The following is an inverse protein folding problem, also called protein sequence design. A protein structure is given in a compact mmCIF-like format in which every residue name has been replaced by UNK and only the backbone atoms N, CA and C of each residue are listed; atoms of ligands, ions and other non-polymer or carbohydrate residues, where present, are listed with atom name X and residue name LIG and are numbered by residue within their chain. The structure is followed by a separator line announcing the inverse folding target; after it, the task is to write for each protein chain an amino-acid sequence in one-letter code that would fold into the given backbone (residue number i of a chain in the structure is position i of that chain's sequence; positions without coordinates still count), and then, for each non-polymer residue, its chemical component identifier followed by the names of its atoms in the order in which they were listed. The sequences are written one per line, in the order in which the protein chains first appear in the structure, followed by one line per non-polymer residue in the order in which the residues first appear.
data_IF_995723617569
#
_entry.id   IF_995723617569
#
_cell.length_a   1.000
_cell.length_b   1.000
_cell.length_c   1.000
_cell.angle_alpha   90.00
_cell.angle_beta   90.00
_cell.angle_gamma   90.00
#
_symmetry.space_group_name_H-M   'P 1'
#
loop_
_entity.id
_entity.type
_entity.pdbx_description
1 polymer ?
#
# COMPACT_ATOMS: atom_id res chain seq x y z
N UNK A 1 6.87 -21.81 4.84
CA UNK A 1 5.72 -21.87 4.09
C UNK A 1 5.19 -23.36 4.51
N UNK A 2 5.30 -24.57 4.42
CA UNK A 2 5.25 -25.57 4.88
C UNK A 2 3.65 -25.77 5.94
N UNK A 3 4.39 -24.89 7.29
CA UNK A 3 3.09 -24.93 8.38
C UNK A 3 2.01 -24.81 7.88
N UNK A 4 2.12 -23.02 6.82
CA UNK A 4 1.31 -22.51 6.23
C UNK A 4 0.33 -22.67 5.34
N UNK A 5 0.98 -23.79 4.61
CA UNK A 5 0.27 -24.32 3.56
C UNK A 5 -0.81 -25.41 4.29
N UNK A 6 -0.32 -25.84 5.11
CA UNK A 6 -1.07 -27.14 5.69
C UNK A 6 -2.53 -26.66 6.59
N UNK A 7 -1.93 -25.35 6.82
CA UNK A 7 -3.26 -24.44 7.55
C UNK A 7 -4.02 -23.61 6.41
N UNK A 8 -3.31 -22.70 5.59
CA UNK A 8 -4.26 -22.26 4.77
C UNK A 8 -4.04 -22.01 3.36
N UNK A 9 -3.10 -23.00 2.96
CA UNK A 9 -3.16 -23.48 1.46
C UNK A 9 -1.47 -22.44 0.84
N UNK A 10 -1.31 -22.61 0.12
CA UNK A 10 -0.16 -22.36 -1.12
C UNK A 10 -0.21 -20.78 -0.96
N UNK A 11 0.62 -20.05 -0.50
CA UNK A 11 0.88 -18.30 -0.53
C UNK A 11 0.29 -18.00 0.46
N UNK A 12 0.23 -18.60 1.86
CA UNK A 12 0.21 -18.09 2.93
C UNK A 12 1.47 -18.33 3.63
N UNK A 13 2.19 -17.60 4.74
CA UNK A 13 3.29 -17.88 5.31
C UNK A 13 3.15 -17.70 6.56
N UNK A 14 3.91 -18.05 7.60
CA UNK A 14 4.42 -17.29 9.25
C UNK A 14 5.92 -16.83 9.22
N UNK A 15 5.91 -15.42 9.66
CA UNK A 15 7.00 -14.90 10.54
C UNK A 15 7.14 -15.60 11.58
N UNK A 16 8.31 -15.81 12.10
CA UNK A 16 8.68 -16.53 13.38
C UNK A 16 9.88 -15.86 14.06
N UNK A 17 10.32 -15.95 14.93
CA UNK A 17 11.45 -14.99 16.34
C UNK A 17 11.47 -13.98 15.37
N UNK A 18 12.80 -13.71 14.84
CA UNK A 18 13.40 -12.10 14.75
C UNK A 18 12.92 -11.36 13.28
N UNK A 19 11.81 -12.59 12.49
CA UNK A 19 11.08 -12.13 11.59
C UNK A 19 9.76 -11.28 11.70
N UNK A 20 9.28 -12.09 12.83
CA UNK A 20 7.84 -11.46 13.54
C UNK A 20 8.50 -10.05 14.29
N UNK A 21 9.35 -9.56 14.68
CA UNK A 21 9.91 -8.29 15.61
C UNK A 21 10.03 -7.92 14.46
N UNK A 22 10.83 -7.79 13.48
CA UNK A 22 11.06 -7.18 12.45
C UNK A 22 9.68 -6.80 11.27
N UNK A 23 8.92 -7.39 11.12
CA UNK A 23 7.60 -7.01 10.90
C UNK A 23 7.03 -5.71 11.57
N UNK A 24 6.80 -5.86 12.91
CA UNK A 24 6.45 -5.11 14.24
C UNK A 24 7.33 -3.61 14.01
N UNK A 25 8.64 -4.15 14.12
CA UNK A 25 9.69 -2.22 13.63
C UNK A 25 9.51 -2.06 12.60
N UNK A 26 8.84 -2.83 11.15
CA UNK A 26 9.15 -2.02 10.34
C UNK A 26 7.38 -1.23 9.92
N UNK A 27 6.15 -1.51 10.57
CA UNK A 27 5.31 -1.13 10.94
C UNK A 27 5.25 0.15 11.77
N UNK A 28 6.03 0.08 12.65
CA UNK A 28 6.16 0.81 14.21
C UNK A 28 7.31 2.36 13.22
N UNK A 29 7.84 2.37 12.14
CA UNK A 29 9.17 3.02 11.58
C UNK A 29 8.16 3.36 10.92
N UNK A 30 7.29 2.74 9.70
CA UNK A 30 6.37 3.87 9.04
C UNK A 30 5.55 4.62 9.76
N UNK A 31 4.68 4.08 10.56
CA UNK A 31 4.13 4.88 11.20
C UNK A 31 4.39 5.91 12.10
N UNK A 32 5.74 5.93 12.32
CA UNK A 32 6.59 7.13 13.07
C UNK A 32 6.75 8.46 11.92
N UNK A 33 7.17 7.79 10.68
CA UNK A 33 7.15 8.72 9.77
C UNK A 33 6.13 9.35 9.04
N UNK A 34 5.19 8.62 8.74
CA UNK A 34 4.16 8.89 8.31
C UNK A 34 3.02 10.32 9.40
N UNK A 35 3.41 10.07 10.44
CA UNK A 35 2.38 10.92 11.29
C UNK A 35 3.78 12.17 11.72
N UNK A 36 4.95 12.02 11.40
CA UNK A 36 5.88 13.04 11.30
C UNK A 36 5.62 14.15 10.35
N UNK A 37 4.64 13.92 8.71
CA UNK A 37 4.36 14.68 7.98
C UNK A 37 2.67 15.02 8.29
N UNK A 38 2.14 14.76 9.59
CA UNK A 38 0.74 15.02 9.98
C UNK A 38 -0.37 13.94 9.68
N UNK A 39 0.39 12.65 8.80
CA UNK A 39 -1.33 11.50 8.80
C UNK A 39 -1.16 11.72 10.18
N UNK A 40 -2.82 10.95 10.27
CA UNK A 40 -3.31 10.78 11.82
C UNK A 40 -3.59 9.03 11.54
N UNK A 41 -2.71 8.44 12.44
CA UNK A 41 -2.67 7.14 12.47
C UNK A 41 -4.49 6.37 12.88
N UNK A 42 -4.50 5.18 11.81
CA UNK A 42 -5.76 4.48 11.83
C UNK A 42 -5.34 3.12 11.99
N UNK A 43 -6.41 2.17 12.94
CA UNK A 43 -6.46 1.06 12.82
C UNK A 43 -7.61 0.34 11.87
N UNK A 44 -7.97 0.44 10.88
CA UNK A 44 -9.12 -0.44 10.33
C UNK A 44 -9.67 -1.45 9.71
N UNK A 45 -10.99 -1.69 9.93
CA UNK A 45 -11.53 -3.20 9.56
C UNK A 45 -10.64 -3.58 8.19
N UNK A 46 -10.70 -4.76 8.38
CA UNK A 46 -10.19 -5.93 6.99
C UNK A 46 -11.37 -6.15 6.09
N UNK A 47 -12.34 -5.53 6.23
CA UNK A 47 -13.43 -5.70 5.43
C UNK A 47 -14.08 -4.59 5.36
N UNK A 48 -14.77 -4.35 4.30
CA UNK A 48 -15.25 -3.34 3.55
C UNK A 48 -16.79 -3.97 2.70
N UNK A 49 -18.13 -3.02 2.45
CA UNK A 49 -19.12 -3.40 1.79
C UNK A 49 -18.96 -3.14 0.02
N UNK A 50 -19.36 -4.04 -0.48
CA UNK A 50 -19.16 -3.91 -1.99
C UNK A 50 -19.35 -2.65 -2.68
N UNK A 51 -20.15 -1.98 -2.29
CA UNK A 51 -20.54 -0.17 -2.72
C UNK A 51 -19.42 0.35 -2.60
N UNK A 52 -18.90 0.41 -1.35
CA UNK A 52 -17.20 1.21 -1.03
C UNK A 52 -16.64 0.86 -2.38
N UNK A 53 -16.00 -0.63 -2.22
CA UNK A 53 -15.11 -1.16 -3.71
C UNK A 53 -15.84 -0.36 -4.72
N UNK A 54 -16.70 -0.69 -5.32
CA UNK A 54 -17.65 -0.24 -6.74
C UNK A 54 -17.37 1.14 -6.55
N UNK A 55 -17.63 2.36 -5.73
CA UNK A 55 -17.34 3.84 -5.48
C UNK A 55 -15.81 3.70 -6.18
N UNK A 56 -14.81 2.76 -5.48
CA UNK A 56 -12.99 3.65 -5.29
C UNK A 56 -12.56 2.92 -6.74
N UNK A 57 -13.42 2.14 -8.07
CA UNK A 57 -12.99 1.64 -9.07
C UNK A 57 -12.88 0.48 -8.74
N UNK A 58 -12.64 -0.53 -7.76
CA UNK A 58 -12.19 -1.78 -7.36
C UNK A 58 -13.60 -2.95 -8.07
N UNK A 59 -13.30 -3.84 -8.41
CA UNK A 59 -14.35 -4.96 -8.94
C UNK A 59 -14.37 -5.55 -8.27
N UNK A 60 -15.34 -6.08 -7.31
CA UNK A 60 -15.53 -7.09 -6.62
C UNK A 60 -15.91 -8.78 -7.21
N UNK A 61 -16.26 -8.44 -8.64
CA UNK A 61 -16.67 -9.38 -8.87
C UNK A 61 -15.69 -9.98 -10.44
N UNK A 62 -16.15 -11.27 -10.81
CA UNK A 62 -15.39 -11.70 -12.25
C UNK A 62 -14.51 -12.55 -11.94
N UNK A 63 -13.90 -13.13 -12.79
CA UNK A 63 -13.30 -14.15 -12.62
C UNK A 63 -11.62 -14.15 -12.35
N UNK A 64 -11.17 -12.84 -12.92
CA UNK A 64 -10.05 -12.45 -12.77
C UNK A 64 -9.92 -11.43 -11.47
N UNK A 65 -11.42 -11.14 -10.83
CA UNK A 65 -11.00 -10.26 -9.44
C UNK A 65 -10.20 -10.68 -8.71
N UNK A 66 -9.09 -9.81 -7.98
CA UNK A 66 -8.52 -9.60 -6.85
C UNK A 66 -8.90 -9.75 -5.54
N UNK A 67 -10.42 -9.83 -5.28
CA UNK A 67 -11.20 -9.49 -3.93
C UNK A 67 -11.75 -10.63 -3.53
N UNK A 68 -11.42 -11.20 -2.39
CA UNK A 68 -11.94 -12.13 -1.58
C UNK A 68 -13.55 -11.74 -0.81
N UNK A 69 -14.42 -12.63 -1.78
CA UNK A 69 -15.96 -11.90 -0.98
C UNK A 69 -16.34 -13.09 0.28
N UNK A 70 -17.26 -12.62 1.08
CA UNK A 70 -17.52 -13.46 2.07
C UNK A 70 -19.10 -14.01 1.27
N UNK A 71 -18.98 -14.90 2.32
CA UNK A 71 -20.34 -15.93 1.09
C UNK A 71 -21.55 -15.40 2.45
N UNK A 72 -22.54 -15.02 1.63
CA UNK A 72 -23.91 -14.83 2.09
C UNK A 72 -23.72 -13.32 2.84
N UNK A 73 -22.70 -12.59 2.38
CA UNK A 73 -22.71 -11.27 2.90
C UNK A 73 -22.43 -10.29 1.69
N UNK A 74 -22.91 -8.85 1.99
CA UNK A 74 -21.70 -7.79 1.07
C UNK A 74 -20.57 -7.20 1.29
N UNK A 75 -20.14 -8.06 2.20
CA UNK A 75 -18.80 -7.85 2.84
C UNK A 75 -17.64 -8.39 1.76
N UNK A 76 -16.79 -7.45 1.46
CA UNK A 76 -15.70 -8.39 0.81
C UNK A 76 -14.24 -8.25 1.51
N UNK A 77 -13.30 -9.13 1.85
CA UNK A 77 -11.68 -8.76 2.23
C UNK A 77 -11.22 -7.49 1.69
N UNK A 78 -10.38 -6.89 2.31
CA UNK A 78 -9.43 -5.30 1.44
C UNK A 78 -8.75 -6.15 1.44
N UNK A 79 -8.10 -5.36 0.20
CA UNK A 79 -6.94 -6.07 -0.76
C UNK A 79 -6.02 -4.72 -0.03
N UNK A 80 -6.07 -3.64 0.11
CA UNK A 80 -5.76 -2.22 0.58
C UNK A 80 -6.58 -1.48 1.90
N UNK A 81 -6.11 -0.64 2.68
CA UNK A 81 -6.63 0.69 3.46
C UNK A 81 -6.97 1.53 2.99
N UNK A 82 -6.78 1.74 1.65
CA UNK A 82 -7.25 2.56 0.32
C UNK A 82 -9.13 2.45 0.50
N UNK A 83 -9.55 1.22 0.49
CA UNK A 83 -10.65 0.91 0.49
C UNK A 83 -11.51 1.15 1.43
N UNK A 84 -10.84 1.32 2.85
CA UNK A 84 -11.39 1.68 4.06
C UNK A 84 -11.00 3.39 3.98
N UNK A 85 -10.36 3.38 4.09
CA UNK A 85 -9.68 5.08 3.91
C UNK A 85 -10.54 5.89 3.07
N UNK A 86 -10.70 5.36 1.48
CA UNK A 86 -11.56 5.69 0.80
C UNK A 86 -13.18 5.96 1.18
N UNK A 87 -13.65 5.03 2.00
CA UNK A 87 -14.81 4.89 2.38
C UNK A 87 -15.22 6.23 3.61
N UNK A 88 -14.42 6.06 4.10
CA UNK A 88 -14.47 6.82 5.66
C UNK A 88 -15.50 7.92 5.79
N UNK A 89 -15.22 8.46 4.71
CA UNK A 89 -15.96 9.87 4.39
C UNK A 89 -17.57 9.92 3.07
N UNK A 90 -17.51 8.67 3.25
CA UNK A 90 -18.72 8.34 2.07
C UNK A 90 -19.91 8.80 2.15
N UNK A 91 -20.77 9.76 1.45
CA UNK A 91 -21.76 10.89 1.31
C UNK A 91 -21.79 12.01 2.20
N UNK A 92 -20.47 12.09 2.77
CA UNK A 92 -20.25 13.27 3.16
C UNK A 92 -19.96 14.78 2.47
N UNK A 93 -20.01 15.84 3.12
CA UNK A 93 -19.50 16.92 2.66
C UNK A 93 -18.51 18.15 3.71
N UNK A 94 -17.40 18.34 3.42
CA UNK A 94 -16.76 18.33 4.09
C UNK A 94 -16.22 20.32 3.91
N UNK A 95 -15.73 20.73 5.29
CA UNK A 95 -15.53 22.06 4.68
C UNK A 95 -14.05 21.88 4.04
N UNK A 96 -14.11 22.80 3.16
CA UNK A 96 -12.47 23.18 2.44
C UNK A 96 -11.33 23.71 3.89
N UNK A 97 -11.83 24.13 5.02
CA UNK A 97 -10.86 24.69 5.99
C UNK A 97 -10.38 23.17 6.85
N UNK A 98 -11.29 22.27 6.66
CA UNK A 98 -11.01 20.82 7.24
C UNK A 98 -9.96 20.42 6.16
N UNK A 99 -9.46 20.49 4.79
CA UNK A 99 -8.86 19.94 4.31
C UNK A 99 -7.42 20.64 4.67
N UNK A 100 -5.85 19.72 4.02
CA UNK A 100 -6.28 18.57 3.77
C UNK A 100 -6.83 17.45 4.90
N UNK A 101 -6.96 15.99 4.56
CA UNK A 101 -7.13 15.53 5.23
C UNK A 101 -6.11 14.14 5.04
N UNK A 102 -5.28 14.04 6.10
CA UNK A 102 -3.76 12.94 6.32
C UNK A 102 -4.63 11.91 7.01
N UNK A 103 -4.38 10.70 6.48
CA UNK A 103 -4.72 9.37 7.12
C UNK A 103 -3.83 8.24 6.69
N UNK A 104 -2.97 7.58 7.37
CA UNK A 104 -2.13 6.35 7.45
C UNK A 104 -3.04 5.44 8.40
N UNK A 105 -2.89 3.79 7.71
CA UNK A 105 -3.93 2.90 7.87
C UNK A 105 -2.89 1.72 7.96
N UNK A 106 -3.15 0.79 9.22
CA UNK A 106 -2.30 -0.24 8.84
C UNK A 106 -3.16 -1.49 8.68
N UNK A 107 -3.15 -2.02 7.84
CA UNK A 107 -4.28 -3.51 7.68
C UNK A 107 -3.58 -4.54 7.29
N UNK A 108 -4.33 -5.65 7.56
CA UNK A 108 -4.02 -6.76 6.69
C UNK A 108 -4.33 -6.58 5.01
N UNK A 109 -4.40 -7.25 4.32
CA UNK A 109 -4.50 -7.23 2.68
C UNK A 109 -4.77 -8.78 2.48
N UNK A 110 -5.46 -8.41 1.73
CA UNK A 110 -6.06 -9.91 1.19
C UNK A 110 -6.45 -9.89 -0.25
N UNK A 111 -5.55 -10.75 -1.14
CA UNK A 111 -5.55 -10.64 -2.43
C UNK A 111 -5.92 -12.35 -3.33
N UNK A 112 -6.49 -12.54 -4.11
CA UNK A 112 -6.74 -13.88 -4.78
C UNK A 112 -4.99 -14.06 -5.70
N UNK A 113 -4.77 -13.01 -5.93
CA UNK A 113 -3.19 -13.09 -7.36
C UNK A 113 -3.52 -14.11 -8.40
N UNK A 114 -5.53 -13.35 -9.01
CA UNK A 114 -5.83 -14.02 -10.01
C UNK A 114 -5.26 -13.81 -11.48
N UNK A 115 -4.69 -14.56 -11.78
CA UNK A 115 -3.74 -14.10 -12.86
C UNK A 115 -2.39 -13.80 -13.06
N UNK A 116 -1.77 -14.16 -11.76
CA UNK A 116 0.07 -13.54 -11.44
C UNK A 116 0.50 -14.80 -12.03
N UNK A 117 0.20 -16.01 -13.19
CA UNK A 117 1.40 -16.77 -12.87
C UNK A 117 2.27 -16.47 -13.57
N UNK A 118 2.18 -15.49 -14.47
CA UNK A 118 3.83 -14.64 -15.11
C UNK A 118 4.47 -13.96 -14.69
N UNK A 119 3.99 -13.79 -13.30
CA UNK A 119 5.01 -12.67 -12.22
C UNK A 119 5.78 -13.11 -11.98
N UNK A 120 7.13 -12.36 -11.36
CA UNK A 120 7.51 -12.91 -10.05
C UNK A 120 6.93 -13.28 -8.75
N UNK A 121 7.12 -14.49 -8.48
CA UNK A 121 6.49 -14.48 -6.93
C UNK A 121 7.01 -15.51 -6.06
N UNK A 122 8.15 -15.35 -6.06
CA UNK A 122 9.20 -16.36 -5.43
C UNK A 122 9.22 -16.00 -3.42
N UNK A 123 8.86 -16.22 -2.78
CA UNK A 123 8.90 -16.54 -1.47
C UNK A 123 7.50 -15.96 -1.14
N UNK A 124 7.65 -14.71 -0.45
CA UNK A 124 6.80 -14.00 -0.03
C UNK A 124 6.23 -12.72 -0.33
N UNK A 125 6.79 -12.48 -2.01
CA UNK A 125 6.77 -11.15 -2.78
C UNK A 125 5.24 -11.51 -3.41
N UNK A 126 4.68 -12.61 -3.52
CA UNK A 126 3.74 -12.47 -3.95
C UNK A 126 2.58 -13.49 -3.11
N UNK A 127 1.74 -12.90 -1.71
CA UNK A 127 1.13 -14.13 -1.19
C UNK A 127 -0.29 -13.59 -1.01
N UNK A 128 -1.48 -14.35 -0.42
CA UNK A 128 -2.66 -14.49 -0.35
C UNK A 128 -3.35 -13.22 0.31
N UNK A 129 -2.21 -12.85 1.59
CA UNK A 129 -2.31 -12.45 2.99
C UNK A 129 -1.17 -11.35 3.06
N UNK A 130 -1.16 -10.42 3.30
CA UNK A 130 0.30 -9.72 3.74
C UNK A 130 -0.43 -8.59 4.42
N UNK A 131 0.78 -8.13 5.21
CA UNK A 131 0.27 -6.29 6.56
C UNK A 131 1.08 -5.78 5.34
N UNK A 132 0.55 -4.01 4.71
CA UNK A 132 0.37 -2.88 4.53
C UNK A 132 -0.20 -1.90 5.35
N UNK A 133 0.96 -0.83 5.24
CA UNK A 133 0.68 0.61 5.99
C UNK A 133 0.20 1.41 4.41
N UNK A 134 -0.60 2.09 4.96
CA UNK A 134 -1.26 2.70 3.75
C UNK A 134 -1.83 4.39 3.97
N UNK A 135 -0.88 5.67 3.14
CA UNK A 135 -1.52 6.97 3.29
C UNK A 135 -2.18 7.07 2.46
N UNK A 136 -3.32 7.62 2.69
CA UNK A 136 -4.33 8.39 2.32
C UNK A 136 -4.55 9.96 2.22
N UNK A 137 -4.91 10.53 1.54
CA UNK A 137 -5.23 12.03 1.29
C UNK A 137 -6.43 12.19 0.94
N UNK A 138 -7.31 13.34 1.55
CA UNK A 138 -8.47 13.84 0.75
C UNK A 138 -8.39 15.60 0.70
N UNK A 139 -7.67 16.26 -0.62
CA UNK A 139 -7.02 17.45 -0.53
C UNK A 139 -8.48 18.09 -1.56
N UNK A 140 -8.26 19.30 -1.64
CA UNK A 140 -8.44 20.77 -2.39
C UNK A 140 -8.11 20.33 -3.88
N UNK A 141 -9.03 20.36 -4.84
CA UNK A 141 -8.28 19.75 -6.58
C UNK A 141 -7.27 20.77 -6.91
N UNK A 142 -6.96 22.02 -6.63
CA UNK A 142 -5.33 22.46 -6.87
C UNK A 142 -4.63 21.84 -5.99
N UNK A 143 -4.73 21.32 -4.88
CA UNK A 143 -3.21 20.89 -3.96
C UNK A 143 -3.25 19.34 -4.33
N UNK A 144 -4.28 18.64 -5.28
CA UNK A 144 -3.33 17.06 -5.73
C UNK A 144 -2.22 17.28 -6.34
N UNK A 145 -1.30 17.63 -6.94
CA UNK A 145 -0.41 17.54 -7.19
C UNK A 145 1.15 17.59 -6.36
N UNK A 146 0.66 18.60 -5.36
CA UNK A 146 1.43 18.88 -4.43
C UNK A 146 1.65 17.44 -3.52
N UNK A 147 0.16 17.16 -2.63
CA UNK A 147 0.08 16.05 -2.12
C UNK A 147 0.62 14.62 -2.74
N UNK A 148 0.56 14.01 -3.82
CA UNK A 148 1.31 13.13 -4.60
C UNK A 148 2.45 13.03 -4.74
N UNK A 149 2.67 14.45 -4.84
CA UNK A 149 4.48 14.16 -4.46
C UNK A 149 5.04 14.12 -3.30
N UNK A 150 4.07 14.50 -1.83
CA UNK A 150 4.22 14.45 -0.74
C UNK A 150 4.15 13.40 -0.33
N UNK A 151 3.44 12.25 -0.76
CA UNK A 151 3.14 11.24 -0.34
C UNK A 151 4.48 10.78 -1.16
N UNK A 152 4.88 10.24 -2.35
CA UNK A 152 6.16 9.89 -2.97
C UNK A 152 7.24 10.27 -1.80
N UNK A 153 7.53 11.35 -1.83
CA UNK A 153 8.53 11.97 -0.72
C UNK A 153 8.84 11.44 0.80
N UNK A 154 7.57 11.16 1.33
CA UNK A 154 7.29 10.17 2.46
C UNK A 154 7.77 8.66 2.54
N UNK A 155 7.24 8.41 1.13
CA UNK A 155 7.83 7.20 0.66
C UNK A 155 9.31 6.10 0.09
N UNK A 156 10.02 7.56 -0.71
CA UNK A 156 11.45 8.23 -0.25
C UNK A 156 12.56 8.01 0.83
N UNK A 157 11.65 8.77 1.84
CA UNK A 157 12.24 8.64 2.92
C UNK A 157 12.23 7.58 4.10
N UNK A 158 11.15 6.79 3.96
CA UNK A 158 10.94 5.04 4.55
C UNK A 158 12.11 4.45 4.17
N UNK A 159 12.42 4.53 2.72
CA UNK A 159 13.15 3.15 2.33
C UNK A 159 14.60 4.24 2.36
N UNK A 160 14.95 5.40 1.81
CA UNK A 160 16.28 5.81 2.38
C UNK A 160 16.63 5.56 3.74
N UNK A 161 15.78 5.84 4.83
CA UNK A 161 16.10 5.12 5.99
C UNK A 161 16.58 3.80 6.48
N UNK A 162 15.83 3.10 5.78
CA UNK A 162 16.01 1.74 5.55
C UNK A 162 17.79 1.05 4.60
N UNK A 163 17.67 2.13 4.02
CA UNK A 163 19.22 2.01 2.89
C UNK A 163 19.02 0.95 1.88
N UNK A 164 17.80 1.03 1.98
CA UNK A 164 17.90 0.26 0.61
C UNK A 164 17.76 0.74 -1.05
N UNK A 165 18.49 0.26 -1.60
CA UNK A 165 18.18 0.86 -3.29
C UNK A 165 17.45 0.92 -3.58
N UNK A 166 16.55 2.01 -4.17
CA UNK A 166 15.66 1.95 -5.08
C UNK A 166 15.79 2.80 -5.90
N UNK A 167 14.57 2.85 -6.76
CA UNK A 167 14.69 3.83 -8.16
C UNK A 167 12.57 4.59 -8.43
N UNK A 168 12.47 5.40 -8.80
CA UNK A 168 11.22 6.10 -8.98
C UNK A 168 10.99 5.89 -10.54
N UNK A 169 9.63 4.98 -10.39
CA UNK A 169 9.32 5.05 -11.70
C UNK A 169 8.03 5.61 -12.02
N UNK A 170 7.74 6.55 -13.17
CA UNK A 170 6.56 7.35 -13.28
C UNK A 170 5.54 6.69 -14.70
N UNK A 171 4.57 5.92 -14.41
CA UNK A 171 3.86 4.73 -14.94
C UNK A 171 2.84 5.55 -16.34
N UNK A 172 3.31 5.08 -17.20
CA UNK A 172 2.80 5.63 -18.86
C UNK A 172 0.98 5.09 -18.32
N UNK A 173 0.65 5.86 -19.44
CA UNK A 173 -0.91 5.58 -19.28
C UNK A 173 -1.65 3.86 -19.64
N UNK A 174 -0.58 3.24 -20.19
CA UNK A 174 -1.23 2.03 -20.49
C UNK A 174 -1.24 1.28 -19.21
N UNK A 175 -0.49 1.34 -18.26
CA UNK A 175 -0.07 1.29 -17.12
C UNK A 175 -0.86 1.22 -15.86
N UNK A 176 -1.95 2.31 -16.23
CA UNK A 176 -2.30 2.88 -15.16
C UNK A 176 -3.45 2.08 -15.27
N UNK A 177 -3.93 2.27 -13.47
CA UNK A 177 -5.20 1.55 -13.10
C UNK A 177 -6.24 2.38 -13.36
N UNK A 178 -7.27 2.05 -13.41
CA UNK A 178 -8.77 3.08 -13.66
C UNK A 178 -9.22 4.04 -13.18
N UNK A 179 -8.61 4.27 -11.90
CA UNK A 179 -9.00 5.05 -11.54
C UNK A 179 -7.99 6.05 -11.08
N UNK A 180 -6.75 5.93 -11.62
CA UNK A 180 -5.64 6.61 -11.20
C UNK A 180 -5.41 7.62 -12.41
N UNK A 181 -5.31 9.24 -12.43
CA UNK A 181 -4.44 9.92 -13.52
C UNK A 181 -3.28 9.88 -13.79
N UNK A 182 -2.34 9.80 -12.73
CA UNK A 182 -0.81 9.53 -12.43
C UNK A 182 -0.27 8.62 -11.56
N UNK A 183 0.27 7.52 -11.90
CA UNK A 183 0.80 6.76 -10.16
C UNK A 183 2.13 6.60 -10.41
N UNK A 184 3.11 6.83 -9.55
CA UNK A 184 4.67 6.60 -9.29
C UNK A 184 4.93 5.58 -8.30
N UNK A 185 5.72 4.40 -8.75
CA UNK A 185 6.48 3.49 -7.96
C UNK A 185 7.47 3.35 -7.56
N UNK A 186 7.68 2.90 -6.04
CA UNK A 186 9.18 3.11 -5.96
C UNK A 186 8.95 1.28 -6.33
N UNK A 187 10.82 1.05 -6.86
CA UNK A 187 11.47 -0.13 -7.12
C UNK A 187 12.49 -0.34 -6.58
N UNK A 188 12.39 -1.53 -5.64
CA UNK A 188 13.79 -1.60 -4.47
C UNK A 188 14.74 -2.66 -5.18
N UNK A 189 15.63 -2.35 -5.34
CA UNK A 189 16.69 -3.40 -6.15
C UNK A 189 16.69 -4.83 -5.05
N UNK A 190 16.42 -5.98 -5.78
CA UNK A 190 16.22 -7.19 -5.40
C UNK A 190 17.73 -8.50 -5.77
N UNK A 191 18.69 -8.25 -4.89
CA UNK A 191 19.26 -9.49 -5.59
C UNK A 191 18.90 -10.91 -6.07
N UNK A 192 17.86 -10.85 -5.01
CA UNK A 192 17.63 -12.37 -5.40
C UNK A 192 16.62 -12.99 -6.93
N UNK A 193 16.49 -11.58 -7.61
CA UNK A 193 15.32 -11.60 -8.04
C UNK A 193 15.96 -12.16 -9.54
N UNK A 194 15.35 -12.30 -10.54
CA UNK A 194 16.17 -12.94 -11.47
C UNK A 194 15.97 -12.24 -12.82
N UNK A 195 16.80 -11.56 -13.49
CA UNK A 195 16.61 -10.04 -14.44
C UNK A 195 16.55 -10.99 -16.10
N UNK A 196 15.30 -9.96 -16.55
CA UNK A 196 15.27 -10.84 -18.17
C UNK A 196 16.10 -11.14 -19.14
N UNK A 197 17.42 -10.69 -18.72
CA UNK A 197 18.23 -11.45 -19.17
C UNK A 197 19.53 -11.81 -19.01
N UNK A 198 18.77 -13.02 -18.05
CA UNK A 198 19.53 -13.95 -17.49
C UNK A 198 20.24 -14.16 -15.98
N UNK A 199 20.74 -12.70 -15.72
CA UNK A 199 21.46 -11.78 -14.95
C UNK A 199 20.91 -12.18 -13.73
N UNK A 200 21.59 -12.14 -12.39
CA UNK A 200 21.05 -12.09 -10.90
C UNK A 200 20.63 -10.74 -10.64
N UNK A 201 19.31 -10.22 -10.10
CA UNK A 201 19.48 -8.84 -9.59
C UNK A 201 18.08 -8.29 -10.08
N UNK A 202 17.07 -7.57 -9.99
CA UNK A 202 16.56 -6.68 -10.73
C UNK A 202 15.34 -5.82 -9.69
N UNK A 203 15.06 -5.03 -10.29
CA UNK A 203 14.43 -3.86 -9.64
C UNK A 203 12.67 -4.55 -9.51
N UNK A 204 12.58 -4.43 -8.46
CA UNK A 204 11.26 -5.18 -7.69
C UNK A 204 10.12 -3.88 -7.01
N UNK A 205 8.97 -3.32 -8.06
CA UNK A 205 7.83 -2.61 -7.19
C UNK A 205 7.74 -2.76 -5.19
N UNK A 206 8.17 -2.05 -4.64
CA UNK A 206 8.20 -1.79 -3.13
C UNK A 206 6.80 -1.04 -3.03
N UNK A 207 6.76 -0.22 -3.43
CA UNK A 207 5.31 0.79 -2.95
C UNK A 207 4.99 1.45 -4.14
N UNK A 208 3.66 2.34 -4.11
CA UNK A 208 2.69 2.88 -4.98
C UNK A 208 2.33 3.72 -5.08
N UNK A 209 2.22 4.94 -5.32
CA UNK A 209 1.21 6.14 -5.24
C UNK A 209 0.59 6.61 -6.35
N UNK A 210 -0.85 6.83 -5.83
CA UNK A 210 -1.66 7.65 -7.33
C UNK A 210 -2.64 8.38 -6.42
N UNK A 211 -2.86 9.20 -7.69
CA UNK A 211 -3.37 10.69 -7.44
C UNK A 211 -4.56 10.27 -8.47
N UNK A 212 -5.66 9.90 -7.69
CA UNK A 212 -7.24 9.65 -8.37
C UNK A 212 -8.45 10.95 -8.76
N UNK A 213 -7.37 11.44 -8.40
CA UNK A 213 -8.75 13.42 -8.64
C UNK A 213 -9.85 13.09 -7.98
N UNK A 214 -10.83 13.67 -8.75
CA UNK A 214 -12.11 13.28 -8.32
C UNK A 214 -13.13 12.51 -8.85
N UNK A 215 -12.04 11.22 -9.32
CA UNK A 215 -13.05 9.46 -9.59
C UNK A 215 -13.15 8.76 -8.24
N UNK A 216 -12.93 8.88 -7.65
CA UNK A 216 -13.24 8.49 -6.03
C UNK A 216 -14.21 8.45 -5.44
N UNK A 217 -14.11 10.24 -5.18
CA UNK A 217 -15.06 11.30 -4.83
C UNK A 217 -16.25 11.32 -5.28
N UNK A 218 -16.42 11.42 -6.59
CA UNK A 218 -17.43 10.89 -7.33
C UNK A 218 -18.47 9.63 -7.07
N UNK A 219 -17.31 8.34 -7.28
CA UNK A 219 -18.10 7.21 -6.96
C UNK A 219 -18.68 6.96 -5.32
N UNK A 220 -17.73 7.56 -4.92
CA UNK A 220 -18.67 7.89 -2.76
C UNK A 220 -19.04 8.85 -2.75
N UNK A 221 -19.69 9.90 -3.48
CA UNK A 221 -19.82 11.34 -3.15
C UNK A 221 -19.57 11.90 -2.28
N UNK A 222 -18.32 12.05 -1.94
CA UNK A 222 -17.48 12.31 -0.92
C UNK A 222 -17.14 14.45 -1.73
N UNK A 223 -18.24 15.00 -1.12
CA UNK A 223 -17.55 16.62 -1.72
C UNK A 223 -17.21 17.69 -0.41
N UNK A 224 -16.35 18.84 -1.16
CA UNK A 224 -16.14 19.76 0.00
C UNK A 224 -17.52 20.78 -0.41
N UNK A 225 -16.96 21.84 0.74
CA UNK A 225 -17.88 23.36 0.98
C UNK A 225 -16.98 24.29 0.50
N UNK A 226 -16.56 25.34 -0.17
CA UNK A 226 -15.94 26.31 -0.09
C UNK A 226 -16.55 27.58 0.72
N UNK A 227 -15.97 28.50 1.34
CA UNK A 227 -16.21 29.10 2.01
C UNK A 227 -17.39 30.21 1.76
N UNK A 228 -18.22 30.56 -0.38
CA UNK A 228 -18.66 31.13 -0.88
C UNK A 228 -20.13 29.59 -0.67
N UNK A 229 -20.20 29.14 -0.05
CA UNK A 229 -21.32 27.99 -0.24
C UNK A 229 -21.21 27.09 -1.49
N UNK A 230 -20.88 27.12 -2.38
CA UNK A 230 -20.48 26.34 -3.52
C UNK A 230 -19.44 24.73 -3.13
N UNK A 231 -20.69 23.22 -3.47
CA UNK A 231 -20.41 22.29 -3.56
C UNK A 231 -19.50 21.58 -4.81
N UNK A 232 -18.32 20.96 -4.53
CA UNK A 232 -17.61 20.05 -5.62
C UNK A 232 -17.09 19.24 -4.80
N UNK A 233 -16.43 18.22 -6.14
CA UNK A 233 -15.65 16.78 -5.40
C UNK A 233 -14.45 17.45 -5.22
N UNK A 234 -14.16 16.96 -3.89
CA UNK A 234 -12.61 16.74 -3.79
C UNK A 234 -11.55 15.73 -4.39
N UNK A 235 -10.73 15.60 -4.57
CA UNK A 235 -9.76 15.18 -4.82
C UNK A 235 -8.91 13.50 -3.47
N UNK A 236 -8.84 12.86 -4.52
CA UNK A 236 -8.19 11.91 -3.40
C UNK A 236 -7.09 11.02 -4.17
N UNK A 237 -6.16 10.48 -2.92
CA UNK A 237 -4.78 10.17 -3.00
C UNK A 237 -4.71 9.04 -2.61
N UNK A 238 -3.71 8.00 -2.59
CA UNK A 238 -3.17 6.86 -1.74
C UNK A 238 -1.71 6.95 -1.99
N UNK A 239 -1.31 5.92 -1.16
CA UNK A 239 0.34 5.74 -1.32
C UNK A 239 0.79 4.61 -0.50
N UNK A 240 1.51 3.57 -1.28
CA UNK A 240 1.55 2.91 0.23
C UNK A 240 3.31 3.43 1.10
N UNK A 241 3.00 3.61 2.37
CA UNK A 241 4.20 4.14 3.48
C UNK A 241 5.51 2.36 3.17
N UNK A 242 4.24 1.45 3.68
CA UNK A 242 5.10 -0.19 3.58
C UNK A 242 4.61 -1.00 2.96
N UNK A 243 4.79 -1.77 2.49
CA UNK A 243 4.40 -3.30 2.20
C UNK A 243 5.12 -4.21 2.68
N UNK A 244 4.99 -4.75 4.10
CA UNK A 244 5.90 -5.13 4.90
C UNK A 244 6.64 -6.62 4.56
N UNK A 245 5.92 -7.15 4.16
CA UNK A 245 6.53 -9.00 3.19
C UNK A 245 7.36 -8.28 2.22
N UNK A 246 7.14 -7.43 1.31
CA UNK A 246 8.59 -6.92 0.38
C UNK A 246 9.25 -6.18 1.31
N UNK A 247 9.63 -5.42 1.87
CA UNK A 247 10.88 -4.57 2.50
C UNK A 247 11.41 -5.63 3.68
N UNK A 248 10.66 -7.04 4.15
CA UNK A 248 11.56 -7.87 4.66
C UNK A 248 12.38 -8.43 3.55
N UNK A 249 12.33 -8.61 2.56
CA UNK A 249 12.71 -9.43 1.67
C UNK A 249 14.07 -8.35 0.72
N UNK A 250 13.66 -7.11 0.38
CA UNK A 250 14.75 -5.75 0.39
C UNK A 250 15.88 -5.70 1.41
N UNK A 251 15.16 -6.27 2.76
CA UNK A 251 16.33 -6.10 3.73
C UNK A 251 17.07 -7.17 3.94
N UNK A 252 16.49 -8.05 3.78
CA UNK A 252 17.10 -9.49 3.64
C UNK A 252 17.94 -10.16 2.60
N UNK A 253 17.72 -9.53 1.49
CA UNK A 253 18.56 -9.61 0.43
C UNK A 253 19.67 -8.63 0.39
N UNK A 254 19.54 -7.21 0.48
CA UNK A 254 20.25 -6.61 0.65
C UNK A 254 21.60 -6.62 1.90
N UNK A 255 21.12 -6.73 2.77
CA UNK A 255 21.87 -6.91 3.79
C UNK A 255 22.29 -8.08 4.35
N UNK A 256 22.77 -9.18 3.50
CA UNK A 256 23.06 -10.50 4.36
C UNK A 256 24.51 -10.26 4.26
N UNK A 257 25.04 -11.12 5.57
CA UNK A 257 26.23 -11.37 5.79
C UNK A 257 27.05 -12.60 5.09
N UNK A 258 28.27 -12.81 5.32
CA UNK A 258 29.03 -13.97 4.66
C UNK A 258 28.67 -15.14 5.44
N UNK A 259 28.57 -14.15 6.70
CA UNK A 259 28.29 -15.87 8.05
C UNK A 259 26.34 -16.07 8.08
N UNK A 260 26.15 -15.76 7.11
CA UNK A 260 24.44 -15.70 7.04
C UNK A 260 23.41 -15.01 7.76
N UNK A 261 24.00 -14.29 8.68
CA UNK A 261 23.35 -13.16 9.28
C UNK A 261 22.77 -12.44 8.20
N UNK A 262 21.85 -10.87 9.14
CA UNK A 262 21.37 -10.54 8.11
C UNK A 262 21.56 -8.99 9.27
N UNK A 263 22.56 -8.02 8.69
CA UNK A 263 22.48 -6.94 9.22
C UNK A 263 20.99 -5.73 9.67
N UNK A 264 20.44 -5.54 10.61
CA UNK A 264 19.12 -4.93 10.40
C UNK A 264 19.36 -3.56 10.33
N UNK A 265 18.93 -2.51 9.71
CA UNK A 265 18.98 -1.12 9.49
C UNK A 265 18.83 -0.50 10.87
N UNK A 266 19.51 0.81 11.17
CA UNK A 266 20.04 1.56 11.94
C UNK A 266 18.60 1.96 12.71
N UNK A 267 17.54 2.55 11.86
CA UNK A 267 16.88 2.78 12.26
C UNK A 267 15.92 1.97 12.89
N UNK A 268 15.81 0.89 12.79
CA UNK A 268 14.68 -0.37 13.47
C UNK A 268 15.42 -0.60 14.53
N UNK A 269 16.65 -0.39 15.11
CA UNK A 269 17.47 -1.05 16.27
C UNK A 269 16.35 -0.88 17.57
N UNK A 270 15.67 0.38 17.85
CA UNK A 270 14.89 0.87 19.22
C UNK A 270 13.81 -0.07 19.04
N UNK A 271 13.43 -1.19 18.20
CA UNK A 271 12.24 -2.06 17.96
C UNK A 271 12.71 -3.34 17.91
N UNK A 272 14.23 -3.89 17.40
CA UNK A 272 14.39 -5.06 17.32
C UNK A 272 15.45 -5.42 18.03
N UNK A 273 15.78 -4.59 19.09
CA UNK A 273 17.06 -5.26 20.56
C UNK A 273 18.75 -4.81 19.79
#
# INVERSE_FOLDING_TARGET
FDRATKISGAKFYYLKNELAVLEFALIQYALQIAMKHGFIPFSTPDLAKRDVLEGLGINPRGESTQIYNVENSDLSLIGTAEITMGGYHMNEILSEEDLPKKYVAVSHCFRTEAGSYSKFSKGIFRVHQFTKIEMFQYVMPNNSEAAHKEILEIEKEIFEGLEIPFRVVDHCTADLGSPALRTFDLEAWMPGKPAKDGKNGDWAEITSTSNCTDFQSRGLNIKYQDKKGNKDFLHMLNGTAIAVGRAIIAIMENNQQADGSIKIPEVLHKWTG
#
